data_IF_383496973752
#
_entry.id   IF_383496973752
#
_cell.length_a   1.000
_cell.length_b   1.000
_cell.length_c   1.000
_cell.angle_alpha   90.00
_cell.angle_beta   90.00
_cell.angle_gamma   90.00
#
_symmetry.space_group_name_H-M   'P 1'
#
loop_
_entity.id
_entity.type
_entity.pdbx_description
1 polymer ?
#
# COMPACT_ATOMS: atom_id res chain seq x y z
N UNK A 1 8.10 50.31 18.57
CA UNK A 1 8.66 49.22 18.08
C UNK A 1 7.98 47.99 18.70
N UNK A 2 8.37 47.97 20.21
CA UNK A 2 7.61 46.64 20.83
C UNK A 2 6.57 46.27 20.82
N UNK A 3 5.15 46.77 20.41
CA UNK A 3 4.24 46.33 19.90
C UNK A 3 4.58 45.17 18.74
N UNK A 4 4.76 46.30 17.44
CA UNK A 4 5.26 45.93 16.03
C UNK A 4 5.79 44.48 16.15
N UNK A 5 7.00 44.26 17.47
CA UNK A 5 7.66 42.82 17.55
C UNK A 5 6.99 41.86 17.70
N UNK A 6 5.92 42.11 18.86
CA UNK A 6 4.72 41.38 19.43
C UNK A 6 3.77 41.29 18.57
N UNK A 7 3.21 41.85 17.49
CA UNK A 7 2.52 41.27 16.39
C UNK A 7 2.88 40.75 15.62
N UNK A 8 3.90 40.70 15.10
CA UNK A 8 4.68 39.47 14.21
C UNK A 8 4.88 38.33 14.65
N UNK A 9 5.27 38.12 15.89
CA UNK A 9 5.68 37.17 16.69
C UNK A 9 4.76 36.65 16.43
N UNK A 10 3.16 37.03 17.19
CA UNK A 10 2.02 36.50 17.44
C UNK A 10 1.37 35.67 16.08
N UNK A 11 1.66 36.10 14.44
CA UNK A 11 1.53 36.03 13.47
C UNK A 11 2.31 34.62 13.01
N UNK A 12 3.57 34.72 13.45
CA UNK A 12 4.39 33.77 13.18
C UNK A 12 4.12 32.22 13.79
N UNK A 13 3.23 32.34 14.92
CA UNK A 13 3.43 30.81 15.46
C UNK A 13 1.84 30.52 15.10
N UNK A 14 1.22 31.06 14.38
CA UNK A 14 -0.49 30.84 14.26
C UNK A 14 0.13 29.43 13.16
N UNK A 15 1.19 29.87 12.06
CA UNK A 15 1.69 28.84 11.16
C UNK A 15 2.09 27.61 11.31
N UNK A 16 2.68 27.49 12.50
CA UNK A 16 3.05 26.27 12.82
C UNK A 16 2.20 24.86 12.97
N UNK A 17 1.43 25.43 13.61
CA UNK A 17 0.30 24.24 13.93
C UNK A 17 -0.64 24.01 12.91
N UNK A 18 -0.87 24.49 11.31
CA UNK A 18 -1.21 23.92 10.38
C UNK A 18 -0.67 23.20 9.56
N UNK A 19 0.36 22.48 9.67
CA UNK A 19 1.58 21.87 8.88
C UNK A 19 1.19 20.59 9.24
N UNK A 20 0.72 19.80 10.34
CA UNK A 20 0.77 18.54 10.02
C UNK A 20 -0.26 17.81 9.45
N UNK A 21 0.10 16.92 8.04
CA UNK A 21 -0.69 16.86 6.86
C UNK A 21 -1.28 15.44 7.59
N UNK A 22 -2.89 15.13 7.14
CA UNK A 22 -3.42 14.18 7.30
C UNK A 22 -2.63 13.05 5.85
N UNK A 23 -1.58 12.38 6.30
CA UNK A 23 -1.77 11.16 5.52
C UNK A 23 -3.14 9.95 5.59
N UNK A 24 -3.27 9.19 5.13
CA UNK A 24 -4.35 8.78 4.28
C UNK A 24 -4.15 7.70 3.92
N UNK A 25 -4.97 6.45 4.42
CA UNK A 25 -4.82 5.70 3.66
C UNK A 25 -6.20 5.03 3.06
N UNK A 26 -6.19 4.30 1.68
CA UNK A 26 -7.40 4.20 1.11
C UNK A 26 -6.86 2.47 0.57
N UNK A 27 -8.31 1.55 1.30
CA UNK A 27 -8.52 0.25 1.05
C UNK A 27 -9.09 0.02 -0.46
N UNK A 28 -8.27 -0.73 -1.12
CA UNK A 28 -8.90 -0.79 -2.23
C UNK A 28 -9.34 -2.14 -2.79
N UNK A 29 -9.45 -2.96 -1.91
CA UNK A 29 -9.88 -4.44 -1.84
C UNK A 29 -9.62 -5.57 -0.66
N UNK A 30 -10.30 -6.10 -0.26
CA UNK A 30 -10.57 -7.18 0.62
C UNK A 30 -11.07 -8.67 -0.33
N UNK A 31 -10.13 -9.35 0.16
CA UNK A 31 -10.57 -10.57 -0.28
C UNK A 31 -10.21 -12.06 0.66
N UNK A 32 -11.65 -13.01 1.16
CA UNK A 32 -11.13 -13.75 2.15
C UNK A 32 -10.55 -14.46 1.32
N UNK A 33 -9.84 -15.15 1.93
CA UNK A 33 -8.61 -16.52 1.82
C UNK A 33 -9.92 -17.71 2.04
N UNK A 34 -9.85 -18.72 1.19
CA UNK A 34 -11.26 -19.60 1.48
C UNK A 34 -10.75 -21.00 2.21
N UNK A 35 -11.64 -21.05 3.48
CA UNK A 35 -11.03 -22.61 4.07
C UNK A 35 -9.87 -22.24 5.51
N UNK A 36 -9.72 -21.11 5.13
CA UNK A 36 -8.85 -20.36 6.21
C UNK A 36 -9.32 -19.37 6.88
N UNK A 37 -8.98 -18.91 8.20
CA UNK A 37 -8.93 -17.36 8.86
C UNK A 37 -8.21 -16.48 8.15
N UNK A 38 -8.07 -16.61 7.20
CA UNK A 38 -7.23 -14.88 6.65
C UNK A 38 -8.01 -14.55 5.43
N UNK A 39 -7.56 -13.04 5.64
CA UNK A 39 -8.35 -12.43 4.45
C UNK A 39 -7.06 -11.39 3.86
N UNK A 40 -7.19 -10.88 2.31
CA UNK A 40 -6.00 -10.22 2.28
C UNK A 40 -6.99 -8.73 1.76
N UNK A 41 -6.42 -7.64 2.34
CA UNK A 41 -6.46 -6.39 1.93
C UNK A 41 -5.50 -5.99 1.26
N UNK A 42 -5.72 -4.57 0.57
CA UNK A 42 -4.69 -3.70 -0.37
C UNK A 42 -4.86 -2.30 0.15
N UNK A 43 -4.05 -1.89 0.01
CA UNK A 43 -3.91 -0.32 0.30
C UNK A 43 -2.46 0.35 0.37
N UNK A 44 -2.67 1.91 -0.42
CA UNK A 44 -2.41 2.94 -0.99
C UNK A 44 -2.00 3.76 0.23
N UNK A 45 -0.83 4.48 0.59
CA UNK A 45 -0.30 5.50 1.67
C UNK A 45 -0.36 6.50 0.15
N UNK A 46 -1.04 7.90 1.07
CA UNK A 46 -1.06 9.26 -0.06
C UNK A 46 -0.39 10.18 0.76
N UNK A 47 0.62 10.41 -0.21
CA UNK A 47 1.42 11.62 0.46
C UNK A 47 0.78 13.50 -0.38
N UNK A 48 1.34 14.07 -0.26
CA UNK A 48 1.28 15.63 -1.24
C UNK A 48 1.78 15.37 -2.76
N UNK A 49 2.43 14.25 -3.02
CA UNK A 49 3.33 14.37 -4.54
C UNK A 49 2.86 13.03 -4.86
N UNK A 50 1.50 12.85 -4.34
CA UNK A 50 0.76 11.27 -5.11
C UNK A 50 0.80 10.14 -3.97
N UNK A 51 0.93 8.73 -4.40
CA UNK A 51 0.92 7.52 -4.04
C UNK A 51 2.50 7.35 -3.74
N UNK A 52 2.40 7.32 -2.09
CA UNK A 52 3.77 7.25 -1.40
C UNK A 52 4.03 5.53 -1.05
N UNK A 53 3.04 4.83 -0.77
CA UNK A 53 2.97 3.25 -0.75
C UNK A 53 2.45 2.65 -1.21
N UNK A 54 2.37 1.65 -1.61
CA UNK A 54 1.34 0.30 -1.88
C UNK A 54 1.37 -0.74 -1.10
N UNK A 55 0.68 -1.41 -0.23
CA UNK A 55 1.12 -2.37 0.70
C UNK A 55 -0.06 -3.88 0.30
N UNK A 56 0.54 -4.80 0.86
CA UNK A 56 -0.09 -6.04 0.80
C UNK A 56 -0.90 -6.31 2.53
N UNK A 57 -1.72 -6.67 2.46
CA UNK A 57 -1.98 -7.08 4.41
C UNK A 57 -2.50 -8.38 4.34
N UNK A 58 -1.95 -9.28 5.11
CA UNK A 58 -2.56 -10.21 5.33
C UNK A 58 -3.22 -10.15 6.60
N UNK A 59 -4.36 -10.35 7.15
CA UNK A 59 -4.81 -10.41 7.96
C UNK A 59 -5.63 -11.33 8.43
N UNK A 60 -4.89 -11.85 9.72
CA UNK A 60 -6.16 -13.52 11.10
C UNK A 60 -7.11 -12.94 11.18
N UNK A 61 -8.31 -13.19 10.39
CA UNK A 61 -9.68 -12.50 11.13
C UNK A 61 -10.17 -13.35 12.56
N UNK A 62 -9.16 -14.40 13.06
CA UNK A 62 -9.89 -14.97 14.27
C UNK A 62 -8.72 -14.49 15.34
N UNK A 63 -8.02 -13.73 15.37
CA UNK A 63 -7.05 -12.97 16.10
C UNK A 63 -6.59 -11.89 16.03
N UNK A 64 -6.85 -10.90 14.91
CA UNK A 64 -7.03 -9.72 14.48
C UNK A 64 -5.06 -9.41 14.17
N UNK A 65 -4.23 -10.79 14.16
CA UNK A 65 -3.04 -10.33 14.04
C UNK A 65 -2.86 -10.62 12.54
N UNK A 66 -1.66 -9.01 11.86
CA UNK A 66 -1.37 -9.08 10.54
C UNK A 66 0.12 -8.70 10.29
N UNK A 67 0.18 -9.14 8.89
CA UNK A 67 1.70 -8.96 8.08
C UNK A 67 1.19 -8.47 7.50
N UNK A 68 2.41 -7.54 6.82
CA UNK A 68 2.30 -6.62 5.75
C UNK A 68 3.35 -6.33 4.91
N UNK A 69 2.93 -6.84 3.82
CA UNK A 69 4.33 -6.37 2.50
C UNK A 69 4.10 -5.51 1.73
N UNK A 70 5.54 -4.52 1.91
CA UNK A 70 5.72 -3.35 1.02
C UNK A 70 6.02 -3.56 -0.10
N UNK A 71 5.31 -3.11 -1.63
CA UNK A 71 5.77 -3.21 -2.78
C UNK A 71 6.95 -2.47 -3.21
N UNK A 72 6.67 -1.05 -2.55
CA UNK A 72 7.35 0.26 -3.34
C UNK A 72 6.56 0.81 -3.76
N UNK A 73 7.51 2.23 -4.00
CA UNK A 73 6.82 2.94 -4.30
C UNK A 73 6.83 2.86 -6.34
N UNK A 74 7.31 2.40 -6.82
CA UNK A 74 7.69 2.45 -8.07
C UNK A 74 6.76 1.47 -8.79
N UNK A 75 6.22 0.14 -7.62
CA UNK A 75 5.58 -0.80 -8.25
C UNK A 75 4.28 -1.08 -7.85
N UNK A 76 3.48 -1.62 -8.54
CA UNK A 76 1.70 -1.84 -8.21
C UNK A 76 1.51 -3.42 -8.33
N UNK A 77 0.35 -3.47 -7.25
CA UNK A 77 -0.69 -4.59 -7.79
C UNK A 77 -1.07 -5.23 -8.70
N UNK A 78 -1.33 -6.07 -9.90
CA UNK A 78 -2.10 -5.87 -11.05
C UNK A 78 -3.26 -7.04 -10.78
N UNK A 79 -2.63 -8.07 -10.07
CA UNK A 79 -3.69 -8.84 -9.69
C UNK A 79 -3.18 -9.66 -8.15
N UNK A 80 -4.41 -10.14 -7.63
CA UNK A 80 -3.88 -11.01 -6.48
C UNK A 80 -5.08 -12.16 -6.42
N UNK A 81 -4.74 -13.36 -5.65
CA UNK A 81 -5.69 -14.51 -6.20
C UNK A 81 -5.03 -15.43 -5.06
N UNK A 82 -6.58 -16.33 -4.91
CA UNK A 82 -6.15 -17.74 -3.96
C UNK A 82 -5.85 -18.70 -5.37
N UNK A 83 -4.88 -19.57 -5.22
CA UNK A 83 -4.91 -20.79 -5.79
C UNK A 83 -5.05 -21.85 -4.65
N UNK A 84 -6.38 -22.86 -4.67
CA UNK A 84 -6.46 -23.20 -3.99
C UNK A 84 -7.05 -25.05 -4.82
N UNK A 85 -6.50 -25.69 -4.07
CA UNK A 85 -6.11 -27.57 -4.86
C UNK A 85 -6.29 -28.67 -3.81
N UNK A 86 -7.44 -28.58 -3.22
CA UNK A 86 -7.73 -29.60 -2.14
C UNK A 86 -6.60 -31.04 -2.51
N UNK A 87 -7.29 -31.14 -3.47
CA UNK A 87 -6.70 -32.57 -3.94
C UNK A 87 -5.23 -33.28 -3.98
N UNK A 88 -4.76 -32.20 -3.74
CA UNK A 88 -2.92 -31.87 -3.71
C UNK A 88 -2.34 -31.11 -2.81
N UNK A 89 -3.76 -30.74 -2.03
CA UNK A 89 -2.61 -29.95 -0.57
C UNK A 89 -2.38 -28.75 -0.93
N UNK A 90 -2.69 -28.21 -2.08
CA UNK A 90 -2.08 -26.88 -2.38
C UNK A 90 -3.10 -25.33 -1.58
N UNK A 91 -2.53 -24.55 -0.86
CA UNK A 91 -3.46 -23.57 -0.47
C UNK A 91 -2.34 -22.46 -1.11
N UNK A 92 -2.34 -21.18 -1.61
CA UNK A 92 -1.31 -20.19 -2.34
C UNK A 92 -2.01 -18.82 -2.68
N UNK A 93 -1.26 -17.99 -2.08
CA UNK A 93 -1.66 -16.97 -2.69
C UNK A 93 -0.97 -16.16 -3.99
N UNK A 94 -0.97 -16.01 -5.20
CA UNK A 94 -0.70 -15.68 -6.22
C UNK A 94 -0.28 -14.08 -6.81
N UNK A 95 0.35 -13.32 -6.19
CA UNK A 95 0.30 -11.88 -6.56
C UNK A 95 0.79 -11.53 -8.09
N UNK A 96 0.53 -10.48 -8.67
CA UNK A 96 1.49 -10.14 -10.10
C UNK A 96 1.31 -9.12 -9.84
N UNK A 97 3.19 -8.67 -9.92
CA UNK A 97 3.64 -7.30 -8.90
C UNK A 97 3.36 -6.32 -10.90
N UNK A 98 3.64 -5.50 -11.17
CA UNK A 98 4.20 -4.32 -11.83
C UNK A 98 5.55 -3.56 -11.38
N UNK A 99 5.50 -2.61 -12.27
CA UNK A 99 6.58 -1.56 -11.86
C UNK A 99 6.72 -0.37 -13.12
N UNK A 100 6.45 0.65 -12.26
CA UNK A 100 6.56 1.83 -13.62
C UNK A 100 7.37 2.41 -13.83
N UNK A 101 7.78 2.55 -15.04
CA UNK A 101 9.60 3.22 -15.50
C UNK A 101 9.42 4.56 -15.68
N UNK A 102 9.54 5.56 -15.10
CA UNK A 102 9.87 6.74 -15.20
C UNK A 102 10.11 7.61 -15.95
N UNK A 103 11.13 7.05 -16.72
CA UNK A 103 12.10 7.47 -17.89
C UNK A 103 11.16 7.44 -19.46
N UNK A 104 10.66 6.53 -20.41
CA UNK A 104 10.03 6.87 -21.43
C UNK A 104 8.94 7.56 -21.28
N UNK A 105 8.70 9.02 -21.06
CA UNK A 105 7.31 9.93 -21.70
C UNK A 105 7.87 10.09 -22.76
N UNK A 106 7.90 9.55 -24.28
CA UNK A 106 7.71 10.02 -25.38
C UNK A 106 7.03 8.57 -26.16
N UNK A 107 5.93 8.56 -25.71
CA UNK A 107 5.02 7.31 -26.46
C UNK A 107 5.05 5.97 -25.93
N UNK A 108 4.15 5.59 -25.35
CA UNK A 108 2.88 4.31 -25.90
C UNK A 108 3.67 3.10 -25.58
N UNK A 109 5.21 2.45 -24.47
CA UNK A 109 4.98 1.59 -24.05
C UNK A 109 5.33 1.70 -22.70
N UNK A 110 4.65 2.07 -21.78
CA UNK A 110 5.42 0.85 -20.51
C UNK A 110 5.55 -0.34 -20.64
N UNK A 111 7.08 -0.49 -20.77
CA UNK A 111 7.83 -2.06 -20.48
C UNK A 111 6.86 -2.16 -19.24
N UNK A 112 5.66 -2.53 -19.23
CA UNK A 112 5.09 -3.33 -18.45
C UNK A 112 5.81 -4.57 -17.70
N UNK A 113 7.10 -4.68 -16.81
CA UNK A 113 8.04 -6.00 -16.79
C UNK A 113 6.65 -6.33 -15.37
N UNK A 114 6.34 -7.57 -15.57
CA UNK A 114 5.83 -8.36 -14.24
C UNK A 114 6.56 -9.12 -13.79
N UNK A 115 6.20 -9.45 -12.28
CA UNK A 115 6.19 -10.70 -11.65
C UNK A 115 5.79 -11.47 -10.92
N UNK A 116 5.56 -12.60 -10.85
CA UNK A 116 4.64 -13.90 -9.85
C UNK A 116 5.32 -13.65 -8.94
N UNK A 117 4.70 -13.29 -7.73
CA UNK A 117 5.31 -13.48 -6.25
C UNK A 117 4.12 -13.95 -6.07
N UNK A 118 4.39 -15.70 -4.83
CA UNK A 118 3.60 -17.17 -4.38
C UNK A 118 3.68 -16.18 -2.64
N UNK A 119 3.00 -16.50 -2.66
CA UNK A 119 3.00 -16.46 -0.94
C UNK A 119 1.94 -17.27 -0.35
N UNK A 120 2.29 -17.89 0.95
CA UNK A 120 1.70 -18.73 1.70
C UNK A 120 0.34 -17.99 1.97
N UNK A 121 -0.85 -18.19 2.70
CA UNK A 121 -1.92 -17.87 3.49
C UNK A 121 -1.90 -16.91 4.12
N UNK A 122 -0.92 -16.40 5.10
CA UNK A 122 -0.54 -15.99 5.95
C UNK A 122 0.78 -14.78 5.44
N UNK A 123 0.61 -14.94 4.52
CA UNK A 123 2.34 -13.80 3.70
C UNK A 123 3.45 -13.82 3.82
N UNK A 124 3.44 -15.26 4.30
CA UNK A 124 5.01 -15.35 4.33
C UNK A 124 5.39 -15.98 2.82
N UNK A 125 6.70 -15.69 2.24
CA UNK A 125 7.13 -15.90 1.10
C UNK A 125 8.37 -17.22 0.64
#
# INVERSE_FOLDING_TARGET
>A
MKTLFFTVSLFISGFITAQEKKEYTSYNKLIEVQGTDFAIATFEDHSKKGVSGRHILFINTRTGTSRQIDLGEDQYLYNIEQIKLDSLGINRIIAVVGMFHPKEMKGLVLSNWRKVVVFSIDGEQ
#
